data_IF_818901130090
#
_entry.id   IF_818901130090
#
_cell.length_a   1.000
_cell.length_b   1.000
_cell.length_c   1.000
_cell.angle_alpha   90.00
_cell.angle_beta   90.00
_cell.angle_gamma   90.00
#
_symmetry.space_group_name_H-M   'P 1'
#
loop_
_entity.id
_entity.type
_entity.pdbx_description
1 polymer ?
#
# COMPACT_ATOMS: atom_id res chain seq x y z
N UNK A 1 32.07 4.70 1.01
CA UNK A 1 31.12 5.79 0.26
C UNK A 1 30.24 6.13 1.40
N UNK A 2 29.27 5.13 1.58
CA UNK A 2 28.15 5.28 2.53
C UNK A 2 28.59 5.98 4.47
N UNK A 3 29.64 5.62 4.62
CA UNK A 3 30.35 6.65 5.88
C UNK A 3 30.77 7.55 5.72
N UNK A 4 31.16 7.74 4.44
CA UNK A 4 31.71 9.52 3.86
C UNK A 4 30.56 10.36 3.23
N UNK A 5 29.38 9.65 2.62
CA UNK A 5 28.43 10.11 2.62
C UNK A 5 27.82 10.86 3.82
N UNK A 6 27.40 9.76 4.72
CA UNK A 6 26.72 10.10 6.17
C UNK A 6 27.75 11.18 6.99
N UNK A 7 28.58 11.00 7.00
CA UNK A 7 29.58 12.22 7.71
C UNK A 7 29.87 13.59 6.70
N UNK A 8 29.84 13.15 5.39
CA UNK A 8 29.65 14.65 4.73
C UNK A 8 28.52 15.34 4.98
N UNK A 9 27.22 14.55 5.02
CA UNK A 9 25.69 15.21 5.06
C UNK A 9 26.15 15.74 6.29
N UNK A 10 26.09 14.93 7.49
CA UNK A 10 25.90 15.81 8.68
C UNK A 10 27.11 16.71 9.18
N UNK A 11 28.61 16.78 8.69
CA UNK A 11 29.12 17.17 8.46
C UNK A 11 28.92 18.73 8.02
N UNK A 12 27.81 18.55 7.68
CA UNK A 12 27.38 20.26 6.85
C UNK A 12 26.29 21.16 7.38
N UNK A 13 25.89 20.47 8.34
CA UNK A 13 25.42 21.01 9.52
C UNK A 13 25.78 22.39 10.49
N UNK A 14 27.95 22.00 10.11
CA UNK A 14 28.62 22.77 11.17
C UNK A 14 29.14 24.43 10.88
N UNK A 15 29.28 24.48 9.32
CA UNK A 15 29.74 25.23 8.99
C UNK A 15 29.04 25.85 7.24
N UNK A 16 27.90 25.38 7.41
CA UNK A 16 26.61 26.52 5.83
C UNK A 16 27.25 26.03 5.30
N UNK A 17 27.94 25.12 4.62
CA UNK A 17 28.71 24.54 3.19
C UNK A 17 28.01 23.19 2.67
N UNK A 18 27.15 23.66 2.42
CA UNK A 18 26.28 22.34 1.28
C UNK A 18 26.52 22.36 -0.22
N UNK A 19 27.98 22.23 -0.32
CA UNK A 19 28.35 22.17 -1.51
C UNK A 19 28.68 21.14 -2.77
N UNK A 20 28.77 19.71 -1.54
CA UNK A 20 28.22 18.31 -2.87
C UNK A 20 26.68 19.02 -2.88
N UNK A 21 25.90 19.18 -2.20
CA UNK A 21 24.41 19.38 -2.13
C UNK A 21 24.29 19.97 -3.23
N UNK A 22 24.53 20.86 -3.82
CA UNK A 22 24.49 22.17 -4.76
C UNK A 22 24.48 21.41 -6.34
N UNK A 23 25.77 20.19 -6.08
CA UNK A 23 25.75 19.67 -7.41
C UNK A 23 24.72 18.49 -7.74
N UNK A 24 23.67 18.20 -6.37
CA UNK A 24 22.81 17.26 -6.77
C UNK A 24 21.16 18.43 -7.00
N UNK A 25 21.29 19.13 -7.57
CA UNK A 25 20.11 20.58 -7.54
C UNK A 25 19.75 20.08 -8.96
N UNK A 26 20.24 19.26 -9.57
CA UNK A 26 19.45 19.14 -11.25
C UNK A 26 19.14 17.57 -11.39
N UNK A 27 19.44 16.90 -9.92
CA UNK A 27 19.01 15.37 -9.93
C UNK A 27 17.19 15.44 -9.75
N UNK A 28 17.09 14.82 -10.61
CA UNK A 28 15.55 14.32 -10.18
C UNK A 28 14.96 12.68 -9.77
N UNK A 29 16.03 11.79 -9.53
CA UNK A 29 15.28 10.62 -9.33
C UNK A 29 16.82 10.29 -8.30
N UNK A 30 16.62 9.65 -7.55
CA UNK A 30 17.59 8.79 -6.69
C UNK A 30 17.30 7.64 -6.36
N UNK A 31 17.94 6.88 -6.50
CA UNK A 31 17.66 5.25 -5.91
C UNK A 31 19.03 4.67 -5.00
N UNK A 32 18.09 4.53 -3.60
CA UNK A 32 19.28 4.22 -2.81
C UNK A 32 18.65 2.51 -2.30
N UNK A 33 18.23 1.72 -2.89
CA UNK A 33 17.14 0.48 -2.70
C UNK A 33 18.26 -0.52 -2.49
N UNK A 34 18.04 -1.37 -1.47
CA UNK A 34 18.88 -2.04 -1.34
C UNK A 34 20.44 -2.03 -0.21
N UNK A 35 20.16 -0.89 -0.03
CA UNK A 35 21.23 -0.02 1.01
C UNK A 35 20.45 -0.49 2.69
N UNK A 36 20.34 -1.55 3.39
CA UNK A 36 20.07 -1.74 4.67
C UNK A 36 20.58 -1.44 5.51
N UNK A 37 22.09 -0.85 5.21
CA UNK A 37 23.10 -0.10 6.41
C UNK A 37 22.16 1.66 6.51
N UNK A 38 20.83 2.20 5.87
CA UNK A 38 20.70 3.27 5.80
C UNK A 38 19.55 3.38 7.00
N UNK A 39 18.82 2.60 7.16
CA UNK A 39 18.57 2.63 8.73
C UNK A 39 17.70 4.40 8.90
N UNK A 40 17.53 4.61 9.86
CA UNK A 40 16.36 5.95 9.82
C UNK A 40 17.55 7.15 9.35
N UNK A 41 18.72 7.14 10.17
CA UNK A 41 19.91 8.24 10.47
C UNK A 41 20.37 8.68 8.35
N UNK A 42 20.36 7.55 7.56
CA UNK A 42 20.36 7.54 6.53
C UNK A 42 19.37 8.52 5.80
N UNK A 43 18.18 8.12 6.34
CA UNK A 43 16.64 9.05 6.01
C UNK A 43 16.74 10.38 6.45
N UNK A 44 17.25 10.49 7.54
CA UNK A 44 17.61 11.66 8.00
C UNK A 44 18.48 12.77 7.10
N UNK A 45 19.75 11.94 6.68
CA UNK A 45 20.77 12.58 5.65
C UNK A 45 19.88 12.85 4.54
N UNK A 46 19.01 11.99 3.43
CA UNK A 46 17.96 11.73 2.90
C UNK A 46 17.15 13.24 2.60
N UNK A 47 16.35 13.74 4.09
CA UNK A 47 15.33 14.28 4.12
C UNK A 47 16.48 15.48 4.55
N UNK A 48 16.68 15.57 5.06
CA UNK A 48 17.97 17.09 4.11
C UNK A 48 18.56 17.32 2.41
N UNK A 49 18.50 16.47 1.77
CA UNK A 49 18.90 16.51 0.47
C UNK A 49 17.44 16.74 0.11
N UNK A 50 15.96 16.63 0.31
CA UNK A 50 14.85 16.47 0.12
C UNK A 50 14.71 18.00 0.02
N UNK A 51 14.85 18.87 0.97
CA UNK A 51 14.74 19.92 1.41
C UNK A 51 15.56 21.36 0.25
N UNK A 52 16.47 20.56 -0.66
CA UNK A 52 17.68 21.64 -1.15
C UNK A 52 17.72 21.46 -2.68
N UNK A 53 16.91 19.68 -3.12
CA UNK A 53 17.19 19.36 -4.05
C UNK A 53 15.94 19.42 -5.33
N UNK A 54 15.75 19.11 -6.69
CA UNK A 54 15.14 18.66 -7.49
C UNK A 54 14.37 17.29 -7.98
N UNK A 55 14.78 16.79 -6.62
CA UNK A 55 13.94 15.07 -6.50
C UNK A 55 12.23 15.13 -6.70
N UNK A 56 11.96 14.74 -7.68
CA UNK A 56 10.75 13.79 -8.20
C UNK A 56 10.88 12.44 -8.07
N UNK A 57 11.29 11.71 -7.48
CA UNK A 57 11.52 10.32 -7.46
C UNK A 57 12.77 9.98 -6.85
N UNK A 58 12.49 8.82 -5.38
CA UNK A 58 13.36 8.68 -4.54
C UNK A 58 12.34 7.24 -3.85
N UNK A 59 14.05 6.38 -3.97
CA UNK A 59 13.86 4.74 -4.07
C UNK A 59 14.30 3.94 -2.54
N UNK A 60 13.73 4.38 -1.67
CA UNK A 60 14.62 3.56 -0.58
C UNK A 60 13.52 2.25 -0.17
N UNK A 61 13.88 1.73 -1.03
CA UNK A 61 13.42 -0.64 -1.23
C UNK A 61 14.34 -0.99 -0.25
N UNK A 62 13.95 -1.49 0.90
CA UNK A 62 14.95 -2.73 1.93
C UNK A 62 16.08 -1.34 2.39
N UNK A 63 15.87 -0.58 2.87
CA UNK A 63 16.86 -0.01 3.43
C UNK A 63 16.73 0.53 4.89
N UNK A 64 15.78 -0.66 5.62
CA UNK A 64 15.81 -0.65 6.95
C UNK A 64 15.17 0.37 7.53
N UNK A 65 14.11 1.27 6.76
CA UNK A 65 13.35 2.54 7.25
C UNK A 65 13.01 2.03 8.67
N UNK A 66 13.03 2.62 9.61
CA UNK A 66 12.19 2.67 11.09
C UNK A 66 11.11 4.18 11.10
N UNK A 67 10.65 4.18 12.17
CA UNK A 67 9.72 5.62 12.29
C UNK A 67 9.81 6.94 12.81
N UNK A 68 11.46 7.24 12.82
CA UNK A 68 12.74 8.54 13.15
C UNK A 68 12.82 8.92 11.59
N UNK A 69 13.34 8.00 10.95
CA UNK A 69 13.29 7.94 9.36
C UNK A 69 12.67 8.15 8.25
N UNK A 70 11.01 7.44 8.56
CA UNK A 70 9.62 7.80 8.23
C UNK A 70 9.26 9.17 8.99
N UNK A 71 9.77 9.39 9.50
CA UNK A 71 9.08 11.18 10.24
C UNK A 71 9.78 11.96 9.98
N UNK A 72 11.45 11.84 9.72
CA UNK A 72 12.07 12.97 8.83
C UNK A 72 11.91 13.22 7.33
N UNK A 73 11.21 11.98 6.48
CA UNK A 73 11.41 12.00 5.34
C UNK A 73 9.97 12.92 4.88
N UNK A 74 9.03 12.37 5.62
CA UNK A 74 7.48 13.36 6.14
C UNK A 74 7.45 14.52 6.35
N UNK A 75 8.35 15.20 7.28
CA UNK A 75 8.76 16.46 7.41
C UNK A 75 9.64 17.15 6.28
N UNK A 76 10.08 16.51 5.59
CA UNK A 76 10.75 17.15 4.73
C UNK A 76 10.13 17.12 3.34
N UNK A 77 9.36 16.41 2.99
CA UNK A 77 8.11 16.38 1.93
C UNK A 77 7.22 17.60 2.10
N UNK A 78 6.79 17.26 3.29
CA UNK A 78 5.50 18.61 3.71
C UNK A 78 5.95 19.87 3.98
N UNK A 79 6.81 19.97 4.33
CA UNK A 79 7.75 21.13 4.73
C UNK A 79 8.39 21.55 3.32
N UNK A 80 8.05 21.34 2.44
CA UNK A 80 8.47 21.98 0.63
C UNK A 80 7.09 22.95 1.02
N UNK A 81 7.74 24.14 0.57
CA UNK A 81 7.15 25.03 0.36
C UNK A 81 6.17 25.24 -0.61
N UNK A 82 4.96 24.88 -0.47
CA UNK A 82 3.66 24.87 -1.29
C UNK A 82 2.80 26.34 -1.71
N UNK A 83 3.95 26.85 -2.35
CA UNK A 83 2.75 28.16 -3.23
C UNK A 83 2.79 28.29 -4.91
N UNK A 84 2.19 28.24 -5.68
CA UNK A 84 1.54 28.51 -6.81
C UNK A 84 1.92 30.13 -7.15
N UNK A 85 2.04 30.63 -6.01
CA UNK A 85 1.78 32.35 -6.14
C UNK A 85 3.20 33.32 -5.58
N UNK A 86 4.10 33.70 -6.47
CA UNK A 86 5.28 34.05 -6.01
C UNK A 86 5.57 35.28 -5.23
N UNK A 87 6.22 35.40 -4.01
CA UNK A 87 7.03 35.99 -3.44
C UNK A 87 8.06 36.00 -3.04
N UNK A 88 9.05 35.93 -3.99
CA UNK A 88 10.75 35.74 -3.53
C UNK A 88 11.28 36.42 -2.08
N UNK A 89 11.77 34.76 -1.64
CA UNK A 89 13.31 35.27 -1.07
C UNK A 89 13.84 34.54 -1.89
N UNK A 90 14.40 34.07 -2.91
CA UNK A 90 15.45 33.56 -3.69
C UNK A 90 16.38 32.31 -3.09
N UNK A 91 15.95 31.04 -3.65
CA UNK A 91 16.60 29.65 -3.67
C UNK A 91 15.82 28.44 -4.41
N UNK A 92 15.32 28.77 -5.29
CA UNK A 92 15.21 27.72 -6.47
C UNK A 92 14.52 26.43 -6.03
N UNK A 93 13.73 26.04 -7.14
CA UNK A 93 13.15 25.02 -7.12
C UNK A 93 12.24 24.41 -6.08
N UNK A 94 10.97 24.39 -6.46
CA UNK A 94 9.72 24.00 -5.53
C UNK A 94 9.82 22.31 -6.43
N UNK A 95 10.25 21.43 -5.03
CA UNK A 95 10.30 20.38 -5.88
C UNK A 95 8.83 19.04 -5.27
N UNK A 96 7.68 18.75 -6.23
CA UNK A 96 7.09 18.11 -5.45
C UNK A 96 7.55 16.67 -5.76
N UNK A 97 7.55 16.09 -5.19
CA UNK A 97 8.18 14.77 -4.74
C UNK A 97 6.99 14.28 -5.42
N UNK A 98 6.88 13.07 -6.41
CA UNK A 98 6.48 12.91 -7.90
C UNK A 98 6.19 11.30 -6.88
N UNK A 99 6.80 10.61 -6.87
CA UNK A 99 7.42 8.74 -6.72
C UNK A 99 8.14 9.00 -5.23
N UNK A 100 7.56 8.27 -4.39
CA UNK A 100 8.50 7.31 -3.18
C UNK A 100 8.24 6.22 -2.74
N UNK A 101 9.34 5.42 -3.37
CA UNK A 101 9.65 3.60 -3.04
C UNK A 101 9.80 3.20 -1.79
N UNK A 102 9.31 3.07 -0.53
CA UNK A 102 9.71 2.59 0.83
C UNK A 102 8.98 0.70 0.99
N UNK A 103 9.35 0.49 -0.05
CA UNK A 103 8.47 -1.26 0.37
C UNK A 103 9.54 -1.73 0.83
N UNK A 104 9.26 -2.87 1.60
CA UNK A 104 10.56 -3.71 2.25
C UNK A 104 10.49 -3.22 3.34
N UNK A 105 10.56 -1.95 3.72
CA UNK A 105 10.87 -1.55 5.01
C UNK A 105 10.04 -2.16 6.35
N UNK A 106 9.98 -3.45 6.90
CA UNK A 106 9.16 -3.82 7.78
C UNK A 106 9.33 -3.08 9.68
N UNK A 107 10.43 -2.34 9.68
CA UNK A 107 9.93 -1.38 10.75
C UNK A 107 9.14 -0.13 11.08
N UNK A 108 8.90 0.38 9.17
CA UNK A 108 7.67 1.42 9.13
C UNK A 108 6.35 1.13 9.85
N UNK A 109 5.99 -0.12 10.26
CA UNK A 109 4.99 -0.79 10.72
C UNK A 109 4.91 -0.43 12.33
N UNK A 110 6.35 0.19 12.73
CA UNK A 110 6.42 0.37 14.06
C UNK A 110 6.29 2.08 14.27
N UNK A 111 5.87 2.51 13.71
CA UNK A 111 5.53 4.27 13.17
C UNK A 111 3.79 4.38 13.51
N UNK A 112 3.79 5.48 13.94
CA UNK A 112 2.33 5.83 14.34
C UNK A 112 1.21 5.65 13.38
N UNK A 113 0.29 4.90 12.95
CA UNK A 113 -0.69 5.32 11.84
C UNK A 113 -0.77 7.23 11.21
N UNK A 114 -0.90 7.66 12.47
CA UNK A 114 -1.13 9.07 12.02
C UNK A 114 0.34 9.49 11.19
N UNK A 115 1.47 9.75 11.31
CA UNK A 115 3.15 9.84 10.55
C UNK A 115 2.67 9.04 9.27
N UNK A 116 2.10 7.97 9.02
CA UNK A 116 1.53 6.81 7.61
C UNK A 116 0.73 8.11 7.29
N UNK A 117 -0.28 8.23 7.92
CA UNK A 117 -1.78 8.99 6.69
C UNK A 117 -0.94 10.45 6.83
N UNK A 118 -0.30 10.81 7.33
CA UNK A 118 0.46 12.28 7.07
C UNK A 118 1.11 12.04 5.61
N UNK A 119 1.95 10.97 5.83
CA UNK A 119 2.88 11.01 4.49
C UNK A 119 2.10 11.02 3.06
N UNK A 120 0.63 9.86 3.45
CA UNK A 120 -0.57 10.06 2.34
C UNK A 120 -0.47 11.68 1.73
N UNK A 121 -0.93 11.89 2.63
CA UNK A 121 -1.08 13.71 2.82
C UNK A 121 -0.34 14.45 1.67
N UNK A 122 1.13 13.75 1.83
CA UNK A 122 1.92 15.21 1.52
C UNK A 122 2.23 15.12 0.33
N UNK A 123 1.42 15.19 -0.56
CA UNK A 123 1.83 15.72 -2.27
C UNK A 123 2.22 15.11 -2.90
N UNK A 124 2.77 13.85 -2.38
CA UNK A 124 3.35 11.84 -3.48
C UNK A 124 2.25 12.20 -4.59
N UNK A 125 2.57 11.64 -5.58
CA UNK A 125 1.37 10.80 -6.58
C UNK A 125 1.83 9.49 -6.63
N UNK A 126 2.75 8.96 -5.95
CA UNK A 126 2.82 7.37 -6.08
C UNK A 126 3.71 7.17 -5.20
N UNK A 127 3.16 6.56 -3.88
CA UNK A 127 3.49 5.77 -2.67
C UNK A 127 3.47 4.31 -2.96
N UNK A 128 4.77 3.83 -2.21
CA UNK A 128 5.11 2.08 -2.58
C UNK A 128 5.19 1.81 -1.10
N UNK A 129 4.52 1.13 -0.32
CA UNK A 129 4.94 0.73 1.31
C UNK A 129 4.32 -0.86 0.89
N UNK A 130 4.86 -1.51 0.06
CA UNK A 130 4.60 -2.79 0.07
C UNK A 130 5.61 -3.59 0.57
N UNK A 131 4.99 -4.52 1.06
CA UNK A 131 6.06 -5.09 1.80
C UNK A 131 6.64 -4.56 3.69
N UNK A 132 5.77 -3.74 4.01
CA UNK A 132 6.45 -3.42 5.22
C UNK A 132 5.75 -3.26 6.54
N UNK A 133 4.46 -4.44 6.82
CA UNK A 133 3.68 -4.69 7.62
C UNK A 133 3.07 -4.52 8.43
N UNK A 134 2.28 -3.39 7.43
CA UNK A 134 1.44 -2.34 8.09
C UNK A 134 0.25 -3.21 8.25
N UNK A 135 -0.49 -2.95 9.09
CA UNK A 135 -1.61 -3.16 9.74
C UNK A 135 -3.15 -2.39 9.64
N UNK A 136 -4.43 -3.09 9.45
CA UNK A 136 -5.72 -2.65 9.31
C UNK A 136 -5.60 -0.51 9.73
N UNK A 137 -5.29 -0.62 10.55
CA UNK A 137 -4.71 1.00 11.85
C UNK A 137 -4.07 1.70 10.90
N UNK A 138 -2.75 0.98 10.32
CA UNK A 138 -2.34 2.37 9.08
C UNK A 138 -3.06 2.59 7.91
N UNK A 139 -3.91 1.23 7.31
CA UNK A 139 -4.31 1.82 6.53
C UNK A 139 -6.10 2.73 6.56
N UNK A 140 -6.67 2.39 7.45
CA UNK A 140 -7.61 3.34 7.63
C UNK A 140 -7.20 4.69 7.82
N UNK A 141 -6.01 4.83 9.05
CA UNK A 141 -5.43 6.32 8.97
C UNK A 141 -5.06 6.93 7.72
N UNK A 142 -4.21 6.16 6.60
CA UNK A 142 -4.46 6.46 5.07
C UNK A 142 -5.49 6.90 4.40
N UNK A 143 -6.90 6.06 4.83
CA UNK A 143 -7.56 6.19 4.55
C UNK A 143 -8.81 7.33 4.76
N UNK A 144 -8.57 7.84 5.96
CA UNK A 144 -9.41 8.95 6.79
C UNK A 144 -8.14 10.32 5.89
N UNK A 145 -6.84 10.30 6.13
CA UNK A 145 -5.87 11.35 5.58
C UNK A 145 -6.04 11.20 4.05
N UNK A 146 -6.48 10.93 3.31
CA UNK A 146 -6.74 11.07 1.93
C UNK A 146 -8.25 11.57 1.81
N UNK A 147 -9.34 11.19 2.59
CA UNK A 147 -10.52 12.18 2.23
C UNK A 147 -10.89 12.95 2.57
N UNK A 148 -9.79 13.51 3.91
CA UNK A 148 -9.60 15.06 4.46
C UNK A 148 -8.58 16.01 3.42
N UNK A 149 -8.17 15.13 2.58
CA UNK A 149 -7.39 15.89 1.35
C UNK A 149 -7.80 15.48 0.23
N UNK A 150 -8.98 15.40 0.03
CA UNK A 150 -9.76 15.22 -1.12
C UNK A 150 -9.65 15.79 -2.17
N UNK A 151 -9.77 17.31 -2.24
CA UNK A 151 -9.49 18.58 -3.06
C UNK A 151 -8.42 18.51 -3.31
N UNK A 152 -6.89 18.51 -2.07
CA UNK A 152 -5.98 19.20 -2.24
C UNK A 152 -5.08 17.94 -2.43
N UNK A 153 -5.19 16.86 -2.36
CA UNK A 153 -4.12 15.59 -2.28
C UNK A 153 -3.94 14.99 -3.60
N UNK A 154 -2.67 14.80 -4.06
CA UNK A 154 -2.22 14.86 -4.99
C UNK A 154 -1.97 13.03 -5.62
N UNK A 155 -2.43 12.21 -3.84
CA UNK A 155 -1.66 10.97 -4.15
C UNK A 155 -2.58 10.20 -5.90
N UNK A 156 -2.38 9.19 -6.11
CA UNK A 156 -3.06 8.43 -7.36
C UNK A 156 -2.77 7.35 -6.75
N UNK A 157 -1.46 7.17 -6.88
CA UNK A 157 -1.23 5.68 -6.83
C UNK A 157 -1.00 5.07 -5.35
N UNK A 158 -1.28 4.11 -4.89
CA UNK A 158 -0.75 3.51 -3.83
C UNK A 158 -0.55 2.36 -3.52
N UNK A 159 0.10 1.55 -3.48
CA UNK A 159 0.88 -0.05 -3.25
C UNK A 159 1.11 -0.45 -1.72
N UNK A 160 0.32 -1.22 -1.48
CA UNK A 160 -0.04 -1.95 -0.09
C UNK A 160 0.07 -3.35 -0.41
N UNK A 161 1.01 -3.82 -1.14
CA UNK A 161 1.42 -5.53 -1.36
C UNK A 161 1.98 -5.73 -0.38
N UNK A 162 1.85 -7.50 -0.05
CA UNK A 162 2.23 -8.03 1.06
C UNK A 162 2.21 -7.50 2.44
N UNK A 163 0.97 -6.95 2.91
CA UNK A 163 0.71 -6.57 4.13
C UNK A 163 0.05 -7.14 4.90
N UNK A 164 -0.43 -6.41 5.64
CA UNK A 164 -1.81 -7.15 7.25
C UNK A 164 -2.88 -6.10 6.82
N UNK A 165 -3.14 -5.71 5.83
CA UNK A 165 -4.79 -4.75 5.54
C UNK A 165 -5.81 -5.86 5.58
N UNK A 166 -6.87 -5.48 6.24
CA UNK A 166 -7.69 -6.40 6.52
C UNK A 166 -9.02 -5.46 5.16
N UNK A 167 -10.00 -6.12 4.98
CA UNK A 167 -10.85 -5.71 3.86
C UNK A 167 -11.84 -4.96 4.75
N UNK A 168 -11.27 -4.40 5.75
CA UNK A 168 -12.63 -3.02 5.80
C UNK A 168 -11.83 -1.96 6.27
N UNK A 169 -10.58 -1.87 6.23
CA UNK A 169 -9.62 -1.20 5.27
C UNK A 169 -9.28 -0.75 4.06
N UNK A 170 -9.37 -1.93 3.53
CA UNK A 170 -9.51 -1.79 2.25
C UNK A 170 -10.13 -1.53 1.64
N UNK A 171 -11.83 -1.26 1.95
CA UNK A 171 -12.58 -0.99 1.43
C UNK A 171 -13.22 0.65 1.77
N UNK A 172 -12.32 1.05 3.07
CA UNK A 172 -12.33 2.28 3.06
C UNK A 172 -10.96 2.93 1.81
N UNK A 173 -9.79 2.32 1.89
CA UNK A 173 -9.18 2.87 0.45
C UNK A 173 -9.80 3.18 -0.33
N UNK A 174 -10.55 2.06 -1.35
CA UNK A 174 -11.26 1.91 -2.42
C UNK A 174 -11.62 3.02 -1.97
N UNK A 175 -12.71 3.55 -1.28
CA UNK A 175 -13.71 4.74 -1.33
C UNK A 175 -12.93 6.16 -0.93
N UNK A 176 -11.52 6.16 -1.54
CA UNK A 176 -10.72 7.44 -1.67
C UNK A 176 -10.71 7.77 -3.45
N UNK A 177 -9.95 8.96 -3.13
CA UNK A 177 -9.71 9.77 -4.90
C UNK A 177 -8.74 8.74 -5.23
N UNK A 178 -8.00 7.34 -4.78
CA UNK A 178 -7.30 7.19 -5.73
C UNK A 178 -7.09 6.68 -7.12
N UNK A 179 -6.69 6.01 -7.98
CA UNK A 179 -6.57 6.07 -9.33
C UNK A 179 -6.31 4.13 -9.51
N UNK A 180 -5.13 4.25 -8.37
CA UNK A 180 -4.62 2.77 -8.36
C UNK A 180 -4.30 2.34 -7.11
N UNK A 181 -4.76 1.16 -6.56
CA UNK A 181 -4.81 0.34 -5.55
C UNK A 181 -3.82 -0.84 -5.64
N UNK A 182 -3.20 -1.14 -5.05
CA UNK A 182 -2.68 -2.52 -5.33
C UNK A 182 -2.81 -3.31 -3.53
N UNK A 183 -3.38 -4.31 -3.24
CA UNK A 183 -3.75 -4.64 -2.22
C UNK A 183 -3.04 -6.43 -2.47
N UNK A 184 -2.68 -6.81 -3.19
CA UNK A 184 -2.15 -7.99 -3.38
C UNK A 184 -1.40 -8.83 -2.11
N UNK A 185 -2.02 -9.69 -1.93
CA UNK A 185 -1.47 -10.83 -1.00
C UNK A 185 -1.71 -10.06 0.19
N UNK A 186 -2.55 -9.09 0.67
CA UNK A 186 -3.18 -9.27 2.09
C UNK A 186 -4.18 -10.03 2.23
N UNK A 187 -4.29 -10.24 3.74
CA UNK A 187 -5.21 -11.01 4.60
C UNK A 187 -6.75 -10.11 4.56
N UNK A 188 -7.24 -9.77 3.63
CA UNK A 188 -8.72 -8.94 4.00
C UNK A 188 -9.65 -9.69 4.60
N UNK A 189 -9.45 -11.04 5.04
CA UNK A 189 -10.76 -12.02 5.78
C UNK A 189 -10.21 -12.55 6.64
N UNK A 190 -9.13 -11.68 7.06
CA UNK A 190 -8.59 -12.20 8.62
C UNK A 190 -8.36 -11.11 9.65
N UNK A 191 -9.36 -9.70 9.47
CA UNK A 191 -8.82 -9.07 10.48
C UNK A 191 -9.82 -8.61 11.66
N UNK A 192 -10.92 -8.83 11.51
CA UNK A 192 -12.31 -8.42 12.07
C UNK A 192 -12.35 -9.54 13.20
N UNK A 193 -12.13 -11.03 13.12
CA UNK A 193 -12.41 -11.69 14.21
C UNK A 193 -10.57 -11.82 15.20
N UNK A 194 -9.78 -11.82 14.62
CA UNK A 194 -8.43 -11.67 15.81
C UNK A 194 -8.19 -10.45 15.73
N UNK A 195 -8.83 -9.18 15.65
CA UNK A 195 -8.45 -8.30 16.55
C UNK A 195 -9.22 -8.19 17.73
N UNK A 196 -10.84 -9.05 17.66
CA UNK A 196 -11.38 -8.90 18.45
C UNK A 196 -11.01 -9.80 19.77
N UNK A 197 -10.28 -11.09 19.16
CA UNK A 197 -9.66 -11.90 20.28
C UNK A 197 -8.30 -11.75 20.54
N UNK A 198 -7.26 -11.06 19.76
CA UNK A 198 -6.42 -11.30 20.32
C UNK A 198 -4.95 -9.81 20.17
N UNK A 199 -5.38 -8.73 21.03
CA UNK A 199 -4.42 -7.86 21.76
C UNK A 199 -3.72 -8.71 22.44
N UNK A 200 -2.60 -9.74 22.48
CA UNK A 200 -2.03 -10.22 23.40
C UNK A 200 -0.88 -11.09 23.02
N UNK A 201 0.45 -10.09 22.35
CA UNK A 201 1.59 -10.61 22.07
C UNK A 201 1.97 -10.89 23.44
N UNK A 202 2.40 -12.11 23.79
CA UNK A 202 3.10 -12.90 24.91
C UNK A 202 3.94 -13.76 24.24
N UNK A 203 5.28 -13.36 24.18
CA UNK A 203 6.22 -14.20 23.14
C UNK A 203 6.63 -15.57 23.93
N UNK A 204 5.90 -16.25 24.46
CA UNK A 204 6.06 -17.82 24.90
C UNK A 204 5.21 -18.88 24.18
N UNK A 205 5.90 -20.28 24.20
CA UNK A 205 5.31 -21.26 23.66
C UNK A 205 4.29 -21.86 23.99
N UNK A 206 3.32 -20.97 24.00
CA UNK A 206 1.36 -21.70 24.19
C UNK A 206 1.04 -22.27 22.56
N UNK A 207 0.91 -22.78 22.40
CA UNK A 207 -0.05 -23.08 21.73
C UNK A 207 -1.58 -22.11 21.35
N UNK A 208 -1.67 -21.59 20.54
CA UNK A 208 -3.54 -20.13 20.29
C UNK A 208 -4.06 -21.57 20.59
N UNK A 209 -5.29 -21.29 21.40
CA UNK A 209 -6.73 -22.29 21.91
C UNK A 209 -7.60 -22.45 20.20
N UNK A 210 -7.49 -23.35 20.22
CA UNK A 210 -8.11 -24.19 18.82
C UNK A 210 -9.43 -23.28 18.67
N UNK A 211 -9.36 -22.87 17.34
CA UNK A 211 -10.73 -22.27 16.42
C UNK A 211 -11.68 -23.09 16.27
N UNK A 212 -11.92 -24.28 17.32
CA UNK A 212 -12.94 -24.84 17.18
C UNK A 212 -14.38 -24.56 18.11
N UNK A 213 -14.14 -23.53 18.88
CA UNK A 213 -15.04 -23.05 19.82
C UNK A 213 -15.65 -21.46 19.73
N UNK A 214 -15.14 -20.81 17.96
CA UNK A 214 -15.83 -19.42 18.11
C UNK A 214 -17.22 -20.03 17.55
N UNK A 215 -18.45 -19.51 18.08
CA UNK A 215 -19.63 -19.95 17.61
C UNK A 215 -19.85 -19.70 16.02
N UNK A 216 -20.38 -20.64 15.38
CA UNK A 216 -20.95 -20.66 13.72
C UNK A 216 -21.18 -19.41 13.42
N UNK A 217 -22.00 -18.81 14.05
CA UNK A 217 -22.84 -17.34 14.28
C UNK A 217 -21.93 -16.32 13.69
N UNK A 218 -20.84 -16.49 14.49
CA UNK A 218 -19.82 -14.92 14.40
C UNK A 218 -18.70 -15.42 12.92
N UNK A 219 -18.42 -16.35 12.71
CA UNK A 219 -17.49 -16.86 11.55
C UNK A 219 -18.53 -16.93 10.44
N UNK A 220 -19.93 -16.27 10.14
CA UNK A 220 -20.57 -16.41 9.44
C UNK A 220 -21.07 -15.06 8.70
N UNK A 221 -21.15 -14.19 10.14
CA UNK A 221 -21.50 -12.92 9.80
C UNK A 221 -20.42 -12.01 9.51
N UNK A 222 -19.38 -11.93 9.79
CA UNK A 222 -17.85 -11.39 9.60
C UNK A 222 -17.76 -11.04 8.17
N UNK A 223 -17.58 -12.12 7.21
CA UNK A 223 -17.16 -12.93 5.84
C UNK A 223 -17.83 -11.74 5.00
N UNK A 224 -19.56 -11.79 5.72
CA UNK A 224 -20.60 -11.30 4.74
C UNK A 224 -20.21 -9.42 4.79
N UNK A 225 -20.03 -9.20 5.67
CA UNK A 225 -19.83 -8.08 5.89
C UNK A 225 -18.92 -7.03 5.67
N UNK A 226 -17.50 -7.86 5.43
CA UNK A 226 -16.50 -8.00 4.72
C UNK A 226 -16.69 -7.60 3.14
N UNK A 227 -17.23 -8.68 2.74
CA UNK A 227 -17.42 -8.89 0.82
C UNK A 227 -18.48 -7.69 0.65
N UNK A 228 -19.37 -7.19 1.89
CA UNK A 228 -20.57 -6.18 1.46
C UNK A 228 -20.24 -4.68 1.34
N UNK A 229 -18.89 -4.75 2.55
CA UNK A 229 -18.21 -3.11 2.43
C UNK A 229 -17.28 -3.16 1.32
N UNK A 230 -16.43 -4.10 1.45
CA UNK A 230 -15.76 -3.93 -0.54
C UNK A 230 -16.49 -3.95 -1.89
N UNK A 231 -17.69 -4.82 -1.86
CA UNK A 231 -18.45 -4.22 -2.77
C UNK A 231 -19.39 -2.78 -2.99
N UNK A 232 -19.21 -2.75 -2.09
CA UNK A 232 -20.15 -1.04 -1.70
C UNK A 232 -19.28 0.06 -2.28
N UNK A 233 -18.04 -0.06 -2.04
CA UNK A 233 -16.99 1.01 -1.57
C UNK A 233 -16.55 0.93 -2.86
N UNK A 234 -16.31 -0.50 -4.13
CA UNK A 234 -15.79 -0.81 -5.46
C UNK A 234 -17.10 0.43 -6.14
N UNK A 235 -18.56 0.18 -6.03
CA UNK A 235 -19.80 0.66 -6.84
C UNK A 235 -19.98 2.12 -6.42
N UNK A 236 -19.00 2.66 -5.03
CA UNK A 236 -18.76 4.23 -4.92
C UNK A 236 -18.21 4.76 -5.67
N UNK A 237 -17.01 3.94 -6.05
CA UNK A 237 -15.26 4.42 -6.48
C UNK A 237 -16.15 4.88 -7.62
N UNK A 238 -15.77 6.30 -7.96
CA UNK A 238 -15.57 7.10 -8.94
C UNK A 238 -13.87 7.71 -9.79
N UNK A 239 -13.46 7.39 -9.36
CA UNK A 239 -11.68 7.28 -9.94
C UNK A 239 -11.16 6.17 -10.02
N UNK A 240 -11.33 5.24 -9.20
CA UNK A 240 -10.09 4.41 -8.96
C UNK A 240 -10.81 3.71 -10.45
N UNK A 241 -9.14 3.15 -11.33
CA UNK A 241 -9.41 2.87 -12.24
C UNK A 241 -8.13 1.38 -12.58
N UNK A 242 -7.68 1.27 -11.77
CA UNK A 242 -6.95 -0.11 -11.66
C UNK A 242 -6.81 -0.56 -9.32
N UNK A 243 -7.59 -2.08 -9.86
CA UNK A 243 -7.56 -2.36 -8.44
C UNK A 243 -7.14 -3.75 -8.12
N UNK A 244 -5.85 -4.26 -7.57
CA UNK A 244 -5.45 -5.40 -7.29
C UNK A 244 -5.44 -5.81 -6.28
N UNK A 245 -6.48 -6.87 -6.16
CA UNK A 245 -6.41 -7.63 -4.69
C UNK A 245 -6.72 -9.10 -5.12
N UNK A 246 -5.10 -9.14 -5.94
CA UNK A 246 -5.34 -10.79 -6.13
C UNK A 246 -4.50 -11.64 -4.76
N UNK A 247 -4.60 -12.71 -4.04
CA UNK A 247 -3.99 -12.98 -3.38
C UNK A 247 -4.50 -12.71 -2.18
N UNK A 248 -5.57 -11.63 -2.45
CA UNK A 248 -6.04 -11.52 -1.07
C UNK A 248 -7.00 -12.59 0.32
N UNK A 249 -6.71 -13.60 -0.29
CA UNK A 249 -7.22 -14.75 0.42
C UNK A 249 -9.42 -15.26 0.61
N UNK A 250 -9.75 -14.16 -0.44
CA UNK A 250 -11.46 -13.94 -0.88
C UNK A 250 -11.82 -15.63 -1.28
N UNK A 251 -12.83 -15.94 -0.47
CA UNK A 251 -13.59 -17.13 -0.78
C UNK A 251 -14.50 -17.01 -2.10
N UNK A 252 -15.14 -17.46 -1.97
CA UNK A 252 -16.35 -18.09 -3.19
C UNK A 252 -17.37 -16.89 -3.16
N UNK A 253 -18.09 -17.01 -1.73
CA UNK A 253 -18.75 -15.93 -1.47
C UNK A 253 -18.55 -14.61 -1.85
N UNK A 254 -17.24 -14.05 -1.23
CA UNK A 254 -16.71 -12.66 -1.88
C UNK A 254 -16.27 -12.13 -2.52
N UNK A 255 -15.48 -12.96 -3.59
CA UNK A 255 -15.60 -13.31 -5.31
C UNK A 255 -16.78 -13.02 -5.78
N UNK A 256 -18.05 -13.71 -5.36
CA UNK A 256 -19.28 -13.35 -6.28
C UNK A 256 -20.10 -12.15 -5.61
N UNK A 257 -19.49 -11.91 -4.44
CA UNK A 257 -20.10 -10.52 -4.33
C UNK A 257 -19.20 -9.36 -4.77
N UNK A 258 -18.14 -9.25 -5.07
CA UNK A 258 -17.47 -8.66 -5.63
C UNK A 258 -17.99 -7.93 -7.21
N UNK A 259 -17.67 -9.56 -7.95
CA UNK A 259 -18.63 -9.65 -9.18
C UNK A 259 -19.76 -8.98 -9.45
N UNK A 260 -20.59 -9.49 -8.61
CA UNK A 260 -22.05 -8.64 -8.38
C UNK A 260 -21.99 -7.65 -8.63
N UNK A 261 -21.55 -7.13 -7.37
CA UNK A 261 -21.31 -5.29 -7.43
C UNK A 261 -20.69 -4.62 -8.55
N UNK A 262 -19.75 -5.18 -9.62
CA UNK A 262 -19.23 -4.21 -10.46
C UNK A 262 -19.81 -4.70 -11.76
N UNK A 263 -20.96 -5.83 -11.65
CA UNK A 263 -21.87 -5.57 -12.34
C UNK A 263 -23.28 -5.00 -12.52
N UNK A 264 -23.81 -4.47 -10.98
CA UNK A 264 -24.65 -3.78 -10.71
C UNK A 264 -24.33 -2.04 -10.79
N UNK A 265 -22.58 -2.02 -10.75
CA UNK A 265 -22.07 -0.66 -10.59
C UNK A 265 -22.39 0.29 -11.71
N UNK A 266 -22.86 1.27 -11.58
CA UNK A 266 -23.18 2.24 -12.79
C UNK A 266 -21.84 2.86 -13.11
N UNK A 267 -20.58 2.72 -12.31
CA UNK A 267 -19.43 2.79 -12.33
C UNK A 267 -18.46 2.99 -13.45
N UNK A 268 -18.13 2.93 -14.76
CA UNK A 268 -17.16 2.91 -16.01
C UNK A 268 -16.19 3.00 -15.53
N UNK A 269 -15.56 3.65 -14.16
CA UNK A 269 -14.41 4.09 -14.13
C UNK A 269 -13.23 3.63 -14.06
N UNK A 270 -13.58 2.18 -13.52
CA UNK A 270 -12.81 1.13 -12.90
C UNK A 270 -12.32 0.35 -14.58
N UNK A 271 -11.25 0.47 -15.02
CA UNK A 271 -10.63 -0.15 -16.24
C UNK A 271 -9.53 -1.65 -16.30
N UNK A 272 -9.26 -1.92 -15.21
CA UNK A 272 -8.75 -3.43 -14.86
C UNK A 272 -9.01 -3.69 -13.20
N UNK A 273 -9.29 -5.14 -12.77
CA UNK A 273 -9.36 -5.25 -11.41
C UNK A 273 -8.42 -6.91 -12.05
N UNK A 274 -7.48 -7.32 -10.32
CA UNK A 274 -6.86 -8.30 -10.80
C UNK A 274 -7.38 -9.44 -9.54
N UNK A 275 -7.65 -10.41 -9.58
CA UNK A 275 -8.20 -11.44 -8.43
C UNK A 275 -7.43 -12.80 -8.80
N UNK A 276 -6.43 -12.71 -9.44
CA UNK A 276 -5.90 -14.01 -9.32
C UNK A 276 -5.22 -14.24 -7.80
N UNK A 277 -5.11 -15.51 -7.57
CA UNK A 277 -4.23 -16.08 -6.49
C UNK A 277 -5.31 -16.24 -4.97
N UNK A 278 -6.77 -15.34 -5.24
CA UNK A 278 -7.62 -15.88 -4.15
C UNK A 278 -8.03 -17.26 -4.24
N UNK A 279 -8.54 -18.13 -3.48
CA UNK A 279 -9.14 -19.55 -2.99
C UNK A 279 -10.21 -19.59 -3.77
N UNK A 280 -11.02 -18.60 -3.69
CA UNK A 280 -12.35 -18.82 -4.89
C UNK A 280 -12.39 -19.47 -5.81
N UNK A 281 -12.86 -20.48 -5.91
CA UNK A 281 -13.00 -21.21 -7.07
C UNK A 281 -14.38 -21.54 -7.16
N UNK A 282 -15.05 -22.40 -8.79
CA UNK A 282 -15.87 -22.83 -8.54
C UNK A 282 -16.68 -22.12 -9.94
N UNK A 283 -17.64 -23.11 -10.62
CA UNK A 283 -18.66 -22.68 -11.93
C UNK A 283 -19.00 -21.43 -11.92
N UNK A 284 -19.70 -21.21 -10.24
CA UNK A 284 -20.15 -20.11 -10.35
C UNK A 284 -19.22 -18.74 -10.36
N UNK A 285 -18.24 -18.55 -9.89
CA UNK A 285 -17.49 -17.26 -9.71
C UNK A 285 -16.71 -17.51 -11.95
N UNK A 286 -16.94 -18.36 -12.27
CA UNK A 286 -16.39 -18.59 -13.69
C UNK A 286 -17.46 -17.93 -14.22
N UNK A 287 -18.76 -18.21 -14.47
CA UNK A 287 -19.64 -17.69 -15.09
C UNK A 287 -19.41 -16.49 -14.26
N UNK A 288 -20.27 -15.92 -13.32
CA UNK A 288 -20.33 -14.46 -12.67
C UNK A 288 -18.48 -13.82 -13.66
N UNK A 289 -17.74 -14.56 -13.66
CA UNK A 289 -16.47 -13.36 -14.52
C UNK A 289 -16.76 -13.70 -15.82
N UNK A 290 -17.15 -14.89 -16.56
CA UNK A 290 -18.13 -14.56 -18.28
C UNK A 290 -19.13 -13.31 -18.32
N UNK A 291 -19.88 -13.45 -17.63
CA UNK A 291 -21.30 -12.28 -17.10
C UNK A 291 -20.69 -11.03 -17.30
N UNK A 292 -19.96 -11.06 -16.32
CA UNK A 292 -19.32 -9.33 -16.23
C UNK A 292 -18.45 -8.85 -17.32
N UNK A 293 -17.36 -9.78 -18.25
CA UNK A 293 -16.62 -9.63 -19.62
C UNK A 293 -17.68 -9.07 -20.62
N UNK A 294 -18.84 -9.90 -20.20
CA UNK A 294 -20.07 -9.65 -21.38
C UNK A 294 -20.70 -8.60 -21.58
N UNK A 295 -20.94 -8.00 -19.93
CA UNK A 295 -21.40 -6.29 -19.57
C UNK A 295 -20.52 -5.13 -19.74
N UNK A 296 -19.25 -5.69 -19.68
CA UNK A 296 -18.23 -4.49 -19.63
C UNK A 296 -17.49 -5.03 -20.54
N UNK A 297 -17.27 -4.98 -21.70
CA UNK A 297 -16.13 -5.46 -22.68
C UNK A 297 -14.89 -4.62 -22.29
N UNK A 298 -15.01 -3.54 -21.91
CA UNK A 298 -13.34 -2.59 -21.77
C UNK A 298 -12.88 -2.74 -20.31
N UNK A 299 -13.36 -3.63 -19.11
CA UNK A 299 -12.91 -3.93 -17.86
C UNK A 299 -12.17 -5.05 -18.35
N UNK A 300 -11.42 -4.71 -17.93
CA UNK A 300 -9.88 -6.07 -18.10
C UNK A 300 -10.45 -6.49 -16.82
N UNK A 301 -9.99 -8.30 -16.62
CA UNK A 301 -10.36 -8.63 -15.54
C UNK A 301 -9.24 -10.19 -15.51
N UNK A 302 -8.12 -10.10 -14.44
CA UNK A 302 -7.47 -10.54 -14.54
C UNK A 302 -7.72 -11.89 -13.14
N UNK A 303 -8.41 -12.66 -13.79
CA UNK A 303 -8.72 -13.40 -12.82
C UNK A 303 -8.47 -15.44 -13.57
N UNK A 304 -7.49 -15.98 -13.02
CA UNK A 304 -7.50 -17.43 -13.40
C UNK A 304 -8.00 -18.25 -12.55
N UNK A 305 -8.33 -19.88 -12.68
CA UNK A 305 -8.86 -20.65 -11.65
C UNK A 305 -7.89 -21.12 -11.50
N UNK A 306 -7.85 -21.69 -10.02
CA UNK A 306 -6.56 -22.27 -9.49
C UNK A 306 -6.88 -23.02 -9.87
N UNK A 307 -5.70 -23.95 -10.66
CA UNK A 307 -5.20 -25.43 -11.33
C UNK A 307 -5.34 -26.24 -10.19
N UNK A 308 -6.19 -27.44 -9.69
CA UNK A 308 -6.19 -28.58 -8.85
C UNK A 308 -4.64 -28.47 -9.27
N UNK A 309 -3.91 -28.43 -7.79
CA UNK A 309 -2.83 -29.19 -7.57
C UNK A 309 -2.44 -30.43 -7.69
N UNK A 310 -3.65 -30.95 -7.31
CA UNK A 310 -3.77 -32.78 -7.68
C UNK A 310 -4.47 -33.80 -8.98
N UNK A 311 -4.52 -32.34 -10.17
CA UNK A 311 -4.64 -32.84 -11.69
C UNK A 311 -3.88 -32.61 -12.50
N UNK A 312 -2.46 -32.70 -11.66
CA UNK A 312 -1.24 -33.16 -12.52
C UNK A 312 -1.05 -34.64 -11.95
N UNK A 313 -1.33 -35.19 -12.99
CA UNK A 313 -1.28 -36.48 -13.77
C UNK A 313 0.03 -37.04 -12.58
N UNK A 314 -0.12 -38.48 -11.54
CA UNK A 314 0.70 -38.77 -10.97
C UNK A 314 1.82 -39.56 -11.69
N UNK A 315 2.63 -38.91 -12.59
CA UNK A 315 3.38 -39.69 -13.16
C UNK A 315 5.13 -38.94 -12.93
N UNK A 316 5.83 -39.71 -12.08
CA UNK A 316 6.84 -39.84 -11.98
C UNK A 316 7.27 -40.34 -11.00
N UNK A 317 6.49 -41.83 -10.18
CA UNK A 317 7.74 -42.77 -9.76
C UNK A 317 8.56 -43.16 -10.65
N UNK A 318 9.65 -43.04 -10.83
CA UNK A 318 11.28 -43.13 -11.26
C UNK A 318 11.32 -43.55 -10.09
N UNK A 319 11.60 -45.23 -10.15
CA UNK A 319 12.50 -46.30 -9.92
C UNK A 319 14.16 -45.42 -9.74
N UNK A 320 14.43 -46.15 -8.47
CA UNK A 320 15.77 -46.43 -8.35
C UNK A 320 16.00 -46.73 -6.69
#
# INVERSE_FOLDING_TARGET
>A
IYQSWVTGAMAADAEGTCRPLRSLAQLRSLDLSENASLGDEGCVAVSHILSACTLRCIKLRSCDVGPIGLTALRDAIVGQPSSPNGQDKGGGACCALEELDLAHNPRIATATPIVIGELTASGVVSLDLSGCSLRGGHASAMAVALRLQAEQGALRILKLRANQVDGISAAQLISTSLTELSLFDNPLMGGGLLALVGNGESDDDDVPPALDDLSPAIATVAPASVAHALASSLAAATSMRILDIGGCRLGGVEMLAILDALRHSDSTALASIELFGNPGTGAAIREAVVALRAQRPTLDIAWKEPQDRDSLPAEVERTT
#
